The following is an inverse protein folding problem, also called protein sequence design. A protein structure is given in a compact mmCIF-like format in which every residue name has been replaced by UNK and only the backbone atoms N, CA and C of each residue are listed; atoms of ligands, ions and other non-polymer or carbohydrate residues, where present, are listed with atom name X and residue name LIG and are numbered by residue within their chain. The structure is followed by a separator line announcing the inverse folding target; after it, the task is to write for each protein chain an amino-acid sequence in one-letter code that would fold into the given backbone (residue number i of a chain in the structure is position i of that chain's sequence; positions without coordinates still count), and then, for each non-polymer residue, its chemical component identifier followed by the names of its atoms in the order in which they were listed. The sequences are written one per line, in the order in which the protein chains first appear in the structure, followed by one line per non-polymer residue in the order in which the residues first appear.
data_IF_638448855228
#
_entry.id   IF_638448855228
#
_cell.length_a   1.000
_cell.length_b   1.000
_cell.length_c   1.000
_cell.angle_alpha   90.00
_cell.angle_beta   90.00
_cell.angle_gamma   90.00
#
_symmetry.space_group_name_H-M   'P 1'
#
loop_
_entity.id
_entity.type
_entity.pdbx_description
1 polymer ?
#
# COMPACT_ATOMS: atom_id res chain seq x y z
N UNK A 1 -33.71 -26.14 -18.84
CA UNK A 1 -33.04 -27.39 -18.24
C UNK A 1 -33.10 -27.31 -17.10
N UNK A 2 -33.39 -28.05 -15.80
CA UNK A 2 -33.88 -27.63 -14.38
C UNK A 2 -33.27 -28.68 -14.59
N UNK A 3 -31.53 -28.67 -13.37
CA UNK A 3 -31.79 -29.98 -12.25
C UNK A 3 -31.28 -29.06 -10.77
N UNK A 4 -32.13 -29.15 -10.27
CA UNK A 4 -31.95 -28.98 -8.88
C UNK A 4 -31.14 -30.48 -8.11
N UNK A 5 -30.25 -30.13 -7.05
CA UNK A 5 -30.18 -31.35 -6.03
C UNK A 5 -30.02 -30.54 -4.60
N UNK A 6 -31.61 -30.78 -4.24
CA UNK A 6 -31.03 -31.02 -2.73
C UNK A 6 -30.73 -32.37 -1.60
N UNK A 7 -29.44 -32.06 -0.73
CA UNK A 7 -29.47 -33.23 -0.22
C UNK A 7 -29.14 -32.69 1.14
N UNK A 8 -29.92 -32.17 1.98
CA UNK A 8 -30.85 -33.28 3.36
C UNK A 8 -29.80 -33.97 4.32
N UNK A 9 -29.97 -33.14 5.28
CA UNK A 9 -30.22 -33.84 6.96
C UNK A 9 -28.33 -34.80 7.43
N UNK A 10 -28.23 -34.39 8.69
CA UNK A 10 -28.58 -35.55 9.51
C UNK A 10 -27.97 -34.49 10.83
N UNK A 11 -29.11 -34.45 11.93
CA UNK A 11 -28.53 -34.53 13.46
C UNK A 11 -28.52 -35.30 14.03
N UNK A 12 -27.18 -35.43 14.68
CA UNK A 12 -27.21 -36.37 16.24
C UNK A 12 -26.24 -35.82 16.88
N UNK A 13 -26.64 -35.97 18.01
CA UNK A 13 -27.22 -36.05 19.34
C UNK A 13 -26.41 -35.84 20.73
N UNK A 14 -27.53 -34.81 21.46
CA UNK A 14 -26.86 -35.11 22.83
C UNK A 14 -25.89 -35.84 23.78
N UNK A 15 -25.71 -35.41 24.59
CA UNK A 15 -24.72 -36.30 25.40
C UNK A 15 -23.87 -35.28 26.57
N UNK A 16 -25.46 -34.50 27.49
CA UNK A 16 -24.62 -34.39 29.05
C UNK A 16 -23.82 -35.12 29.72
N UNK A 17 -22.74 -34.83 30.04
CA UNK A 17 -22.22 -35.14 31.26
C UNK A 17 -22.03 -34.10 32.37
N UNK A 18 -22.37 -33.73 33.22
CA UNK A 18 -22.54 -33.29 34.46
C UNK A 18 -21.10 -33.96 35.86
N UNK A 19 -20.28 -33.21 35.78
CA UNK A 19 -19.11 -33.38 36.38
C UNK A 19 -19.18 -32.21 37.24
N UNK A 20 -19.30 -32.46 38.52
CA UNK A 20 -19.13 -31.18 39.92
C UNK A 20 -18.02 -31.36 39.92
N UNK A 21 -16.84 -30.00 40.17
CA UNK A 21 -15.47 -29.90 40.40
C UNK A 21 -15.24 -29.46 42.05
N UNK A 22 -14.98 -30.46 42.61
CA UNK A 22 -14.77 -29.94 44.13
C UNK A 22 -13.53 -28.81 44.14
N UNK A 23 -14.52 -27.93 44.77
CA UNK A 23 -13.51 -26.33 45.23
C UNK A 23 -12.39 -26.98 46.30
N UNK A 24 -11.30 -27.04 45.37
CA UNK A 24 -9.56 -26.50 46.42
C UNK A 24 -9.60 -25.20 46.13
N UNK A 25 -9.31 -24.58 47.33
CA UNK A 25 -8.51 -23.16 47.25
C UNK A 25 -7.76 -23.34 47.11
N UNK A 26 -6.88 -23.06 45.84
CA UNK A 26 -5.82 -22.79 45.56
C UNK A 26 -4.93 -21.18 45.86
N UNK A 27 -3.94 -21.03 46.46
CA UNK A 27 -3.54 -19.88 46.71
C UNK A 27 -2.98 -18.67 45.92
N UNK A 28 -3.54 -17.84 45.66
CA UNK A 28 -3.27 -16.78 44.66
C UNK A 28 -2.01 -16.40 44.70
N UNK A 29 -1.39 -17.25 43.57
CA UNK A 29 0.18 -16.16 43.44
C UNK A 29 -0.74 -15.50 42.30
N UNK A 30 0.09 -14.06 43.06
CA UNK A 30 0.15 -13.08 42.36
C UNK A 30 1.08 -12.92 41.02
N UNK A 31 0.57 -12.85 39.47
CA UNK A 31 1.20 -13.01 38.65
C UNK A 31 1.83 -11.54 39.07
N UNK A 32 3.22 -11.65 37.85
CA UNK A 32 3.60 -10.65 37.62
C UNK A 32 3.21 -9.78 36.87
N UNK A 33 2.68 -8.31 36.64
CA UNK A 33 2.07 -7.23 35.62
C UNK A 33 3.58 -7.20 34.73
N UNK A 34 2.61 -7.88 34.02
CA UNK A 34 3.79 -7.65 32.40
C UNK A 34 3.76 -6.23 32.52
N UNK A 35 4.70 -5.47 32.21
CA UNK A 35 4.85 -4.23 32.00
C UNK A 35 4.31 -3.73 30.04
N UNK A 36 3.27 -2.79 30.27
CA UNK A 36 3.35 -2.33 28.94
C UNK A 36 4.02 -2.20 28.19
N UNK A 37 4.07 -2.93 26.81
CA UNK A 37 4.86 -2.59 26.04
C UNK A 37 5.01 -0.92 25.72
N UNK A 38 6.82 -0.58 25.96
CA UNK A 38 6.39 1.05 25.68
C UNK A 38 5.53 1.39 24.33
N UNK A 39 4.87 2.66 24.14
CA UNK A 39 4.40 3.20 23.21
C UNK A 39 4.95 3.16 22.03
N UNK A 40 4.74 2.57 21.15
CA UNK A 40 5.76 3.01 19.95
C UNK A 40 5.69 4.12 19.48
N UNK A 41 6.26 4.97 19.65
CA UNK A 41 5.97 7.01 19.28
C UNK A 41 6.04 6.11 17.94
N UNK A 42 4.39 6.79 17.48
CA UNK A 42 4.31 6.96 15.52
C UNK A 42 5.03 8.19 15.65
N UNK A 43 6.18 8.18 14.46
CA UNK A 43 6.89 9.24 14.47
C UNK A 43 5.83 9.52 13.16
N UNK A 44 5.51 10.40 13.58
CA UNK A 44 4.19 11.54 12.34
C UNK A 44 5.40 11.97 11.63
N UNK A 45 5.44 11.87 10.46
CA UNK A 45 6.57 12.06 9.08
C UNK A 45 5.60 13.39 8.80
N UNK A 46 6.88 14.52 9.07
CA UNK A 46 6.97 15.54 8.51
C UNK A 46 6.46 16.21 7.04
N UNK A 47 6.70 15.30 6.36
CA UNK A 47 6.05 15.10 4.73
C UNK A 47 5.56 14.80 4.15
N UNK A 48 4.70 14.37 3.68
CA UNK A 48 3.80 13.93 2.52
C UNK A 48 4.07 13.73 0.91
N UNK A 49 3.66 12.36 0.54
CA UNK A 49 3.64 12.24 -1.11
C UNK A 49 2.19 12.56 -1.97
N UNK A 50 2.01 13.55 -1.95
CA UNK A 50 0.66 13.65 -2.66
C UNK A 50 0.66 13.42 -4.20
N UNK A 51 -0.98 12.47 -4.00
CA UNK A 51 -1.32 11.61 -5.13
C UNK A 51 -1.70 12.69 -6.70
N UNK A 52 -1.03 12.43 -7.60
CA UNK A 52 -1.55 12.58 -9.24
C UNK A 52 -2.23 11.66 -9.83
N UNK A 53 -2.79 12.34 -11.04
CA UNK A 53 -3.89 11.25 -11.26
C UNK A 53 -3.04 10.80 -12.26
N UNK A 54 -2.42 9.60 -11.99
CA UNK A 54 -1.79 8.53 -12.59
C UNK A 54 -2.52 7.64 -13.17
N UNK A 55 -3.15 8.25 -14.31
CA UNK A 55 -3.88 6.62 -14.99
C UNK A 55 -3.57 6.52 -16.79
N UNK A 56 -2.88 5.61 -16.70
CA UNK A 56 -2.38 5.12 -18.30
C UNK A 56 -3.37 4.41 -18.93
N UNK A 57 -3.21 4.52 -20.20
CA UNK A 57 -4.17 3.54 -21.32
C UNK A 57 -2.73 3.34 -22.13
N UNK A 58 -2.42 1.62 -22.44
CA UNK A 58 -1.57 0.95 -23.15
C UNK A 58 -2.24 -0.32 -23.52
N UNK A 59 -1.86 0.05 -25.04
CA UNK A 59 -1.68 -1.55 -26.30
C UNK A 59 -1.40 -3.20 -25.34
N UNK A 60 -1.68 -4.46 -25.81
CA UNK A 60 -1.19 -5.11 -24.92
C UNK A 60 -0.42 -5.62 -26.16
N UNK A 61 -0.04 -5.03 -27.03
CA UNK A 61 0.97 -5.76 -28.02
C UNK A 61 2.27 -4.95 -28.66
N UNK A 62 2.31 -4.12 -27.42
CA UNK A 62 3.56 -2.86 -27.78
C UNK A 62 3.77 -2.36 -26.42
N UNK A 63 4.86 -1.78 -26.11
CA UNK A 63 5.60 -0.73 -25.47
C UNK A 63 4.93 0.07 -25.58
N UNK A 64 4.63 0.75 -24.31
CA UNK A 64 4.26 2.27 -23.85
C UNK A 64 4.86 2.71 -23.14
N UNK A 65 5.82 3.91 -23.62
CA UNK A 65 6.38 4.52 -22.58
C UNK A 65 6.05 6.37 -21.63
N UNK A 66 5.90 6.42 -21.06
CA UNK A 66 5.12 7.48 -20.10
C UNK A 66 5.90 8.08 -18.97
N UNK A 67 5.58 9.06 -18.11
CA UNK A 67 6.26 9.27 -17.04
C UNK A 67 4.88 9.36 -15.50
N UNK A 68 5.00 8.27 -14.74
CA UNK A 68 4.42 8.71 -13.47
C UNK A 68 4.77 10.13 -12.89
N UNK A 69 3.80 10.71 -12.12
CA UNK A 69 4.08 11.81 -11.44
C UNK A 69 3.72 11.65 -10.18
N UNK A 70 4.64 11.49 -9.01
CA UNK A 70 4.42 12.46 -7.89
C UNK A 70 4.48 13.65 -7.19
N UNK A 71 4.52 14.06 -6.27
CA UNK A 71 5.17 15.20 -5.51
C UNK A 71 5.28 15.12 -4.25
N UNK A 72 6.27 15.43 -3.54
CA UNK A 72 6.32 15.55 -1.90
C UNK A 72 6.28 17.14 -1.44
N UNK A 73 5.79 17.13 -0.07
CA UNK A 73 5.70 18.47 0.28
C UNK A 73 5.71 18.32 1.97
N UNK A 74 6.25 19.36 2.44
CA UNK A 74 6.69 19.39 4.00
C UNK A 74 7.90 19.70 4.42
N UNK A 75 8.34 19.05 4.71
CA UNK A 75 9.87 19.12 5.88
C UNK A 75 10.19 18.13 6.06
N UNK A 76 11.75 17.75 5.48
CA UNK A 76 12.57 16.40 5.60
C UNK A 76 14.18 17.08 5.97
N UNK A 77 14.63 16.10 6.71
CA UNK A 77 15.66 16.02 7.33
C UNK A 77 16.72 14.70 6.51
N UNK A 78 16.14 13.86 5.96
CA UNK A 78 16.77 12.61 5.47
C UNK A 78 16.62 13.13 3.64
N UNK A 79 17.46 12.25 3.02
CA UNK A 79 17.32 12.16 1.39
C UNK A 79 15.80 11.18 1.33
N UNK A 80 14.70 12.04 0.40
CA UNK A 80 13.55 10.83 0.24
C UNK A 80 13.99 10.16 -1.32
N UNK A 81 13.81 9.43 -1.65
CA UNK A 81 13.99 8.41 -2.43
C UNK A 81 12.59 8.51 -2.98
N UNK A 82 12.22 8.14 -4.46
CA UNK A 82 10.74 7.58 -4.91
C UNK A 82 11.29 7.10 -5.82
N UNK A 83 9.73 5.90 -6.59
CA UNK A 83 10.12 5.02 -7.23
C UNK A 83 9.02 4.57 -7.66
N UNK A 84 8.43 3.55 -8.66
CA UNK A 84 7.56 2.55 -8.93
C UNK A 84 7.53 1.96 -8.52
N UNK A 85 6.33 0.58 -8.46
CA UNK A 85 6.42 -0.73 -7.58
C UNK A 85 5.11 -1.06 -8.15
N UNK A 86 5.15 -2.33 -8.11
CA UNK A 86 3.53 -3.36 -8.39
C UNK A 86 3.30 -2.58 -9.47
N UNK A 87 4.56 -3.15 -10.70
CA UNK A 87 4.04 -2.57 -12.36
C UNK A 87 3.66 -3.76 -12.57
N UNK A 88 2.96 -4.18 -13.97
CA UNK A 88 2.64 -5.30 -14.86
C UNK A 88 3.41 -5.81 -14.98
N UNK A 89 3.93 -7.34 -15.24
CA UNK A 89 4.32 -8.18 -15.76
C UNK A 89 5.28 -7.14 -16.78
N UNK A 90 6.33 -7.49 -16.33
CA UNK A 90 7.55 -7.54 -17.39
C UNK A 90 7.89 -5.38 -18.04
N UNK A 91 7.02 -4.69 -17.25
CA UNK A 91 7.09 -3.14 -17.26
C UNK A 91 7.71 -2.75 -16.33
N UNK A 92 8.88 -1.89 -16.80
CA UNK A 92 9.93 -1.17 -15.87
C UNK A 92 9.67 0.48 -15.79
N UNK A 93 10.36 0.92 -14.46
CA UNK A 93 10.84 1.95 -14.27
C UNK A 93 12.34 2.61 -14.46
N UNK A 94 12.70 3.61 -15.14
CA UNK A 94 14.42 3.67 -15.30
C UNK A 94 14.48 4.59 -13.87
N UNK A 95 14.91 3.96 -12.90
CA UNK A 95 15.52 4.33 -11.38
C UNK A 95 14.30 4.95 -10.60
N UNK A 96 15.08 5.49 -9.69
CA UNK A 96 14.53 6.35 -9.02
C UNK A 96 14.81 7.67 -8.51
N UNK A 97 14.24 8.61 -8.25
CA UNK A 97 14.03 9.84 -7.82
C UNK A 97 14.29 10.12 -6.36
N UNK A 98 16.03 10.88 -6.19
CA UNK A 98 16.18 11.42 -5.12
C UNK A 98 16.22 12.91 -4.33
N UNK A 99 15.06 13.42 -3.44
CA UNK A 99 14.85 14.74 -2.89
C UNK A 99 16.02 14.46 -1.80
N UNK A 100 16.86 15.81 -1.98
CA UNK A 100 18.04 16.17 -1.03
C UNK A 100 17.28 16.46 0.16
N UNK A 101 17.71 16.34 1.51
CA UNK A 101 17.31 16.71 2.99
C UNK A 101 17.00 18.42 2.52
N UNK A 102 15.89 19.13 3.11
CA UNK A 102 15.32 19.87 2.73
C UNK A 102 13.77 20.30 2.79
N UNK A 103 13.09 21.67 3.05
CA UNK A 103 12.31 22.25 3.15
C UNK A 103 11.31 22.89 1.85
N UNK A 104 9.70 22.14 1.38
CA UNK A 104 9.20 22.51 0.35
C UNK A 104 9.17 24.39 0.72
N UNK A 105 9.42 25.06 -0.30
CA UNK A 105 8.81 26.17 0.40
C UNK A 105 7.68 27.02 -0.76
N UNK A 106 6.91 27.70 -0.82
CA UNK A 106 5.74 28.23 -1.24
C UNK A 106 6.74 28.90 -2.32
N UNK A 107 6.30 28.35 -3.74
CA UNK A 107 6.36 28.61 -5.26
C UNK A 107 5.86 30.45 -5.14
N UNK A 108 6.57 31.19 -5.57
CA UNK A 108 6.37 32.76 -5.50
C UNK A 108 5.50 32.98 -6.76
N UNK A 109 5.69 32.11 -7.66
CA UNK A 109 4.35 32.31 -9.23
C UNK A 109 3.04 32.01 -9.00
N UNK A 110 3.16 30.40 -8.75
CA UNK A 110 1.94 29.63 -8.21
C UNK A 110 1.42 29.66 -6.78
N UNK A 111 2.35 29.97 -5.71
CA UNK A 111 2.08 29.40 -4.37
C UNK A 111 2.21 28.00 -4.09
N UNK A 112 2.49 27.00 -5.18
CA UNK A 112 2.53 25.48 -4.59
C UNK A 112 3.26 24.98 -3.65
N UNK A 113 3.09 24.15 -2.98
CA UNK A 113 3.86 23.61 -1.89
C UNK A 113 4.40 21.95 -2.48
N UNK A 114 4.96 21.81 -3.44
CA UNK A 114 5.36 20.81 -3.64
C UNK A 114 6.70 20.59 -4.66
N UNK A 115 7.76 19.79 -4.27
CA UNK A 115 8.15 19.71 -5.54
C UNK A 115 7.80 18.24 -6.18
N UNK A 116 7.82 18.44 -7.49
CA UNK A 116 7.53 17.17 -8.81
C UNK A 116 8.84 16.57 -8.62
N UNK A 117 8.01 14.71 -9.16
CA UNK A 117 9.05 13.84 -8.93
C UNK A 117 8.25 13.01 -10.44
N UNK A 118 9.13 13.36 -11.31
CA UNK A 118 9.26 12.25 -12.49
C UNK A 118 9.81 11.28 -12.72
N UNK A 119 8.46 10.33 -12.67
CA UNK A 119 9.33 8.87 -12.46
C UNK A 119 8.83 8.08 -14.18
N UNK A 120 10.33 7.60 -14.68
CA UNK A 120 9.74 7.13 -16.22
C UNK A 120 8.96 5.54 -15.68
N UNK A 121 8.17 5.73 -16.94
CA UNK A 121 7.60 3.96 -17.33
C UNK A 121 7.65 3.93 -18.40
N UNK A 122 8.02 2.54 -18.34
CA UNK A 122 7.92 1.60 -19.89
C UNK A 122 6.89 0.77 -19.18
N UNK A 123 5.95 0.62 -20.11
CA UNK A 123 4.86 -0.45 -19.31
C UNK A 123 4.78 -1.27 -21.06
N UNK A 124 5.42 -2.74 -20.57
CA UNK A 124 5.29 -3.72 -21.27
C UNK A 124 3.93 -4.21 -22.07
N UNK A 125 4.05 -4.95 -23.16
CA UNK A 125 3.09 -5.89 -23.86
C UNK A 125 2.86 -6.53 -22.60
N UNK A 126 1.35 -7.11 -22.35
CA UNK A 126 0.78 -7.85 -20.83
C UNK A 126 -0.78 -8.04 -21.18
N UNK A 127 -1.41 -8.68 -20.60
CA UNK A 127 -2.90 -9.07 -21.24
C UNK A 127 -3.62 -8.03 -20.60
N UNK A 128 -4.83 -7.45 -21.76
CA UNK A 128 -5.86 -7.16 -21.18
C UNK A 128 -6.05 -7.03 -19.74
N UNK A 129 -6.22 -6.48 -19.42
CA UNK A 129 -7.03 -5.81 -18.12
C UNK A 129 -6.59 -4.79 -17.26
N UNK A 130 -6.72 -4.64 -15.54
CA UNK A 130 -6.62 -2.86 -15.25
C UNK A 130 -5.23 -3.83 -13.93
N UNK A 131 -4.39 -2.84 -13.85
CA UNK A 131 -3.06 -3.34 -13.23
C UNK A 131 -3.28 -2.27 -11.98
N UNK A 132 -2.87 -2.47 -10.60
CA UNK A 132 -2.79 -1.76 -9.57
C UNK A 132 -1.09 -1.99 -9.66
N UNK A 133 -0.39 -0.56 -9.98
CA UNK A 133 0.98 -0.09 -9.25
C UNK A 133 0.89 0.87 -8.68
N UNK A 134 1.69 1.48 -7.96
CA UNK A 134 2.01 2.61 -6.71
C UNK A 134 3.28 3.57 -7.33
N UNK A 135 3.01 4.67 -7.07
CA UNK A 135 3.97 5.89 -6.58
C UNK A 135 4.54 5.34 -5.15
N UNK A 136 5.91 5.12 -5.01
CA UNK A 136 6.38 5.57 -3.06
C UNK A 136 7.76 6.24 -3.20
N UNK A 137 7.43 7.30 -2.33
CA UNK A 137 8.26 7.90 -1.47
C UNK A 137 8.98 7.46 -0.40
N UNK A 138 9.80 7.21 0.51
CA UNK A 138 10.35 7.18 1.95
C UNK A 138 11.77 8.02 1.82
N UNK A 139 11.63 7.68 3.22
CA UNK A 139 12.88 8.95 3.55
C UNK A 139 14.05 7.82 4.53
N UNK A 140 13.57 6.39 4.56
CA UNK A 140 13.98 5.44 5.16
C UNK A 140 13.73 5.07 6.30
N UNK A 141 12.78 5.79 7.21
CA UNK A 141 11.77 4.93 8.08
C UNK A 141 10.59 5.58 7.81
N UNK A 142 10.03 6.49 7.21
CA UNK A 142 8.36 6.27 6.86
C UNK A 142 8.22 6.11 5.05
N UNK A 143 7.24 5.56 5.04
CA UNK A 143 7.05 5.35 3.17
C UNK A 143 5.58 5.49 3.33
N UNK A 144 5.28 6.26 2.25
CA UNK A 144 3.83 6.97 1.71
C UNK A 144 3.78 6.47 0.45
N UNK A 145 2.88 6.42 -0.66
CA UNK A 145 2.38 5.83 -1.60
C UNK A 145 1.04 6.44 -1.94
N UNK A 146 1.10 6.70 -3.39
CA UNK A 146 0.09 7.02 -4.38
C UNK A 146 -0.03 5.97 -5.61
N UNK A 147 -1.39 5.47 -5.72
CA UNK A 147 -1.83 4.84 -6.68
C UNK A 147 -1.89 5.48 -7.94
N UNK A 148 -1.10 4.43 -8.91
CA UNK A 148 -1.08 4.07 -9.91
C UNK A 148 -2.05 3.28 -10.53
N UNK A 149 -3.11 3.49 -11.43
CA UNK A 149 -3.67 2.56 -12.34
C UNK A 149 -3.37 2.46 -13.95
N UNK A 150 -3.24 1.20 -14.47
CA UNK A 150 -2.94 1.20 -15.94
C UNK A 150 -3.71 0.47 -16.51
N UNK A 151 -4.42 0.52 -17.36
CA UNK A 151 -5.37 0.11 -18.07
C UNK A 151 -4.88 -0.69 -19.43
N UNK A 152 -4.74 -2.13 -19.62
CA UNK A 152 -4.38 -2.69 -20.92
C UNK A 152 -5.68 -2.95 -21.87
N UNK A 153 -5.56 -2.52 -22.97
CA UNK A 153 -6.96 -2.61 -23.57
C UNK A 153 -6.79 -2.35 -24.93
N UNK A 154 -7.53 -3.19 -26.27
CA UNK A 154 -7.04 -2.43 -27.29
C UNK A 154 -7.52 -1.23 -27.86
N UNK A 155 -8.52 -1.15 -27.00
CA UNK A 155 -8.83 0.54 -27.49
C UNK A 155 -7.83 1.34 -26.79
N UNK A 156 -7.03 1.02 -26.28
CA UNK A 156 -5.85 1.87 -25.86
C UNK A 156 -5.18 2.62 -27.28
#
# INVERSE_FOLDING_TARGET
MKKSCRKAGLLVGLASVIALPLVGAAPASAAPTAAAPPDSATTSATWSLLQGHNQYCARPNRVTRTYAIGAVEGTWSSPITAGLRNLPPGSTSDGVATLAPGTNERDPDDGGLAINIWLQLSIAPAPPGTYSAEVYATDGKVTDTAPVTIKISADC
#
